data_IF_748722794054
#
_entry.id   IF_748722794054
#
_cell.length_a   1.000
_cell.length_b   1.000
_cell.length_c   1.000
_cell.angle_alpha   90.00
_cell.angle_beta   90.00
_cell.angle_gamma   90.00
#
_symmetry.space_group_name_H-M   'P 1'
#
loop_
_entity.id
_entity.type
_entity.pdbx_description
1 polymer ?
#
# COMPACT_ATOMS: atom_id res chain seq x y z
N UNK A 1 -1.15 30.78 10.56
CA UNK A 1 -2.15 30.29 9.61
C UNK A 1 -2.51 28.66 10.86
N UNK A 2 -3.80 28.21 10.72
CA UNK A 2 -3.84 27.17 11.82
C UNK A 2 -2.95 25.59 10.81
N UNK A 3 -2.21 25.13 11.20
CA UNK A 3 -1.82 23.83 10.99
C UNK A 3 -2.93 22.92 11.32
N UNK A 4 -3.71 22.39 10.00
CA UNK A 4 -4.20 21.48 10.23
C UNK A 4 -3.57 20.12 10.64
N UNK A 5 -3.80 19.66 11.95
CA UNK A 5 -2.44 18.49 12.15
C UNK A 5 -3.27 17.26 11.20
N UNK A 6 -2.40 16.52 10.65
CA UNK A 6 -2.84 15.31 10.05
C UNK A 6 -2.61 13.99 11.06
N UNK A 7 -3.79 14.13 12.07
CA UNK A 7 -3.74 13.61 13.21
C UNK A 7 -4.62 12.07 12.92
N UNK A 8 -4.13 11.43 11.84
CA UNK A 8 -4.63 10.13 11.50
C UNK A 8 -3.44 9.11 12.26
N UNK A 9 -3.84 9.06 13.31
CA UNK A 9 -3.30 7.91 14.28
C UNK A 9 -3.68 6.99 13.56
N UNK A 10 -3.12 5.96 12.71
CA UNK A 10 -3.21 4.79 12.84
C UNK A 10 -3.14 3.74 14.29
N UNK A 11 -4.51 3.40 14.36
CA UNK A 11 -4.52 2.91 16.17
C UNK A 11 -3.64 1.99 15.46
N UNK A 12 -2.93 1.48 16.73
CA UNK A 12 -2.07 0.38 16.91
C UNK A 12 -2.69 -1.01 16.89
N UNK A 13 -3.80 -0.83 17.70
CA UNK A 13 -4.82 -1.86 17.72
C UNK A 13 -5.63 -2.17 16.75
N UNK A 14 -6.44 -1.42 15.93
CA UNK A 14 -7.18 -1.24 15.05
C UNK A 14 -6.19 -2.03 13.40
N UNK A 15 -4.73 -1.60 13.22
CA UNK A 15 -4.30 -1.90 12.51
C UNK A 15 -3.84 -3.06 12.78
N UNK A 16 -3.43 -4.06 13.60
CA UNK A 16 -2.97 -5.11 14.71
C UNK A 16 -4.30 -5.92 14.36
N UNK A 17 -5.27 -5.56 15.07
CA UNK A 17 -7.03 -6.35 14.71
C UNK A 17 -7.24 -6.73 13.02
N UNK A 18 -6.69 -5.74 12.24
CA UNK A 18 -6.89 -5.58 10.47
C UNK A 18 -5.91 -6.91 10.03
N UNK A 19 -4.58 -6.54 10.34
CA UNK A 19 -3.18 -7.68 10.15
C UNK A 19 -4.13 -9.31 10.65
N UNK A 20 -4.26 -9.56 11.90
CA UNK A 20 -4.67 -10.02 12.08
C UNK A 20 -6.18 -11.19 11.49
N UNK A 21 -6.71 -10.20 11.61
CA UNK A 21 -7.99 -10.81 10.59
C UNK A 21 -7.85 -10.94 9.15
N UNK A 22 -6.89 -10.17 8.25
CA UNK A 22 -6.49 -10.42 6.98
C UNK A 22 -5.68 -12.11 7.01
N UNK A 23 -4.98 -12.13 8.25
CA UNK A 23 -3.90 -13.47 7.87
C UNK A 23 -4.96 -14.20 8.15
N UNK A 24 -5.68 -14.44 8.97
CA UNK A 24 -6.64 -15.42 9.46
C UNK A 24 -7.61 -15.77 8.28
N UNK A 25 -7.98 -14.86 7.47
CA UNK A 25 -8.92 -14.87 6.92
C UNK A 25 -8.09 -15.66 5.21
N UNK A 26 -6.92 -14.88 4.81
CA UNK A 26 -6.34 -15.01 3.70
C UNK A 26 -4.89 -15.91 3.78
N UNK A 27 -4.49 -16.29 4.85
CA UNK A 27 -3.58 -17.64 5.45
C UNK A 27 -3.31 -18.93 4.43
N UNK A 28 -5.03 -19.21 4.60
CA UNK A 28 -4.83 -20.40 3.94
C UNK A 28 -4.87 -20.02 1.70
N UNK A 29 -3.90 -20.83 1.04
CA UNK A 29 -3.48 -20.92 -0.18
C UNK A 29 -4.97 -21.42 -1.27
N UNK A 30 -5.24 -22.18 -0.66
CA UNK A 30 -6.72 -22.56 -0.83
C UNK A 30 -7.83 -21.04 -1.28
N UNK A 31 -7.79 -21.09 -0.04
CA UNK A 31 -8.84 -20.14 0.44
C UNK A 31 -8.34 -18.39 -0.42
N UNK A 32 -7.29 -18.28 -1.01
CA UNK A 32 -6.71 -17.22 -2.20
C UNK A 32 -7.07 -17.53 -3.39
N UNK A 33 -7.00 -18.91 -3.76
CA UNK A 33 -7.26 -19.46 -5.24
C UNK A 33 -8.50 -18.92 -5.30
N UNK A 34 -9.50 -19.59 -4.45
CA UNK A 34 -10.83 -18.86 -4.95
C UNK A 34 -11.44 -17.76 -4.66
N UNK A 35 -10.66 -16.63 -3.77
CA UNK A 35 -10.64 -15.22 -3.87
C UNK A 35 -10.67 -14.66 -5.21
N UNK A 36 -9.36 -15.09 -5.30
CA UNK A 36 -8.32 -14.73 -6.73
C UNK A 36 -9.87 -14.73 -7.94
N UNK A 37 -10.09 -16.31 -7.97
CA UNK A 37 -11.03 -16.61 -9.02
C UNK A 37 -11.91 -16.03 -9.20
N UNK A 38 -12.57 -15.86 -7.91
CA UNK A 38 -14.37 -15.34 -7.84
C UNK A 38 -14.03 -13.49 -8.30
N UNK A 39 -12.94 -12.98 -8.12
CA UNK A 39 -12.71 -11.75 -8.91
C UNK A 39 -13.13 -11.90 -10.23
N UNK A 40 -12.43 -12.93 -11.17
CA UNK A 40 -12.26 -13.10 -12.54
C UNK A 40 -13.75 -13.51 -12.96
N UNK A 41 -13.93 -14.30 -11.97
CA UNK A 41 -15.34 -15.33 -12.81
C UNK A 41 -16.51 -15.18 -11.68
N UNK A 42 -17.43 -13.37 -11.41
CA UNK A 42 -18.07 -14.10 -10.60
C UNK A 42 -19.25 -14.55 -10.86
N UNK A 43 -20.03 -15.34 -9.79
CA UNK A 43 -21.27 -16.34 -9.92
C UNK A 43 -20.62 -17.33 -10.17
N UNK A 44 -19.57 -17.88 -9.89
CA UNK A 44 -19.01 -19.25 -9.96
C UNK A 44 -19.60 -20.00 -8.97
N UNK A 45 -20.27 -21.50 -9.28
CA UNK A 45 -20.31 -22.11 -7.86
C UNK A 45 -19.12 -22.99 -7.40
N UNK A 46 -19.96 -23.60 -6.43
CA UNK A 46 -18.72 -23.95 -5.38
C UNK A 46 -17.78 -25.91 -6.32
N UNK A 47 -19.03 -25.73 -7.28
CA UNK A 47 -18.55 -26.71 -8.63
C UNK A 47 -17.02 -26.44 -9.04
N UNK A 48 -17.59 -25.52 -10.02
CA UNK A 48 -16.69 -24.41 -10.73
C UNK A 48 -15.41 -24.24 -10.02
N UNK A 49 -15.31 -23.75 -8.47
CA UNK A 49 -14.09 -23.77 -7.64
C UNK A 49 -13.69 -24.82 -7.18
N UNK A 50 -14.09 -26.15 -7.01
CA UNK A 50 -13.44 -27.49 -7.19
C UNK A 50 -12.89 -27.99 -8.60
N UNK A 51 -13.09 -27.67 -9.30
CA UNK A 51 -12.47 -27.96 -10.68
C UNK A 51 -11.19 -27.19 -10.66
N UNK A 52 -11.22 -25.62 -11.05
CA UNK A 52 -9.97 -25.20 -11.01
C UNK A 52 -9.16 -25.09 -9.61
N UNK A 53 -9.45 -25.34 -8.70
CA UNK A 53 -8.38 -25.13 -7.51
C UNK A 53 -7.80 -26.85 -7.42
N UNK A 54 -8.56 -27.91 -7.68
CA UNK A 54 -8.50 -29.69 -8.16
C UNK A 54 -8.44 -30.18 -6.58
N UNK A 55 -9.45 -29.15 -6.07
CA UNK A 55 -10.07 -30.02 -4.83
C UNK A 55 -11.39 -30.68 -4.96
N UNK A 56 -12.08 -31.48 -3.48
CA UNK A 56 -13.56 -31.28 -3.27
C UNK A 56 -13.98 -30.57 -2.64
N UNK A 57 -15.50 -30.29 -3.87
CA UNK A 57 -16.66 -29.60 -3.16
C UNK A 57 -16.56 -29.14 -1.85
N UNK A 58 -16.57 -30.09 -0.60
CA UNK A 58 -16.76 -29.53 0.30
C UNK A 58 -15.54 -28.63 0.88
N UNK A 59 -14.60 -29.01 0.85
CA UNK A 59 -13.12 -28.60 0.58
C UNK A 59 -13.69 -26.78 0.42
N UNK A 60 -14.08 -26.50 -0.83
CA UNK A 60 -14.80 -24.90 -1.38
C UNK A 60 -15.49 -24.75 -0.24
N UNK A 61 -16.78 -25.10 -0.41
CA UNK A 61 -18.07 -25.04 0.95
C UNK A 61 -17.25 -24.11 1.76
N UNK A 62 -16.37 -25.10 2.65
CA UNK A 62 -16.06 -24.83 3.91
C UNK A 62 -15.00 -23.29 3.98
N UNK A 63 -14.22 -22.89 3.00
CA UNK A 63 -13.47 -21.64 2.55
C UNK A 63 -14.31 -20.98 1.98
N UNK A 64 -15.08 -21.11 1.21
CA UNK A 64 -16.56 -20.07 0.94
C UNK A 64 -17.40 -19.69 1.79
N UNK A 65 -17.65 -20.20 3.08
CA UNK A 65 -18.27 -20.05 4.52
C UNK A 65 -17.30 -19.20 5.34
N UNK A 66 -16.31 -19.17 5.26
CA UNK A 66 -15.36 -18.58 5.85
C UNK A 66 -15.05 -17.18 5.10
N UNK A 67 -14.99 -17.23 4.12
CA UNK A 67 -15.07 -16.03 3.04
C UNK A 67 -16.52 -15.29 3.47
N UNK A 68 -17.27 -15.53 3.25
CA UNK A 68 -18.95 -15.19 3.70
C UNK A 68 -18.97 -14.97 4.94
N UNK A 69 -18.63 -15.43 5.94
CA UNK A 69 -18.67 -14.82 7.52
C UNK A 69 -17.68 -13.57 7.98
N UNK A 70 -16.57 -13.78 7.08
CA UNK A 70 -15.61 -12.74 7.04
C UNK A 70 -16.04 -11.65 6.43
N UNK A 71 -16.94 -11.60 5.24
CA UNK A 71 -18.00 -10.63 4.95
C UNK A 71 -17.03 -10.33 3.22
N UNK A 72 -16.28 -11.22 2.95
CA UNK A 72 -15.56 -11.12 1.63
C UNK A 72 -16.27 -11.72 0.44
N UNK A 73 -16.86 -12.40 0.68
CA UNK A 73 -18.35 -13.02 -0.58
C UNK A 73 -19.15 -12.96 -0.21
N UNK A 74 -20.26 -12.92 -0.85
CA UNK A 74 -21.81 -13.34 -1.03
C UNK A 74 -21.86 -14.08 -2.13
N UNK A 75 -23.11 -14.24 -1.72
CA UNK A 75 -23.93 -15.70 -3.10
C UNK A 75 -25.05 -15.27 -3.41
N UNK A 76 -25.21 -15.17 -4.54
CA UNK A 76 -27.15 -15.15 -5.11
C UNK A 76 -27.34 -16.71 -5.31
N UNK A 77 -28.67 -17.06 -5.44
CA UNK A 77 -29.33 -18.81 -6.09
C UNK A 77 -29.58 -18.77 -7.84
N UNK A 78 -28.51 -19.10 -8.43
CA UNK A 78 -28.49 -19.50 -9.77
C UNK A 78 -29.53 -20.29 -10.11
N UNK A 79 -30.26 -19.62 -10.42
CA UNK A 79 -31.48 -20.86 -11.90
C UNK A 79 -30.91 -21.42 -13.04
N UNK A 80 -30.16 -22.66 -12.69
CA UNK A 80 -29.98 -23.60 -13.76
C UNK A 80 -31.17 -24.03 -14.47
N UNK A 81 -31.51 -24.21 -15.76
CA UNK A 81 -32.47 -24.50 -16.92
C UNK A 81 -33.00 -25.85 -16.77
N UNK A 82 -32.04 -26.34 -15.75
CA UNK A 82 -32.28 -27.75 -15.62
C UNK A 82 -32.87 -28.23 -14.12
N UNK A 83 -33.51 -29.48 -14.37
CA UNK A 83 -34.50 -30.02 -12.66
C UNK A 83 -33.72 -30.11 -11.55
N UNK A 84 -33.46 -29.44 -10.65
CA UNK A 84 -33.07 -29.45 -9.74
C UNK A 84 -32.74 -28.37 -8.74
N UNK A 85 -32.07 -28.36 -7.01
CA UNK A 85 -31.98 -27.48 -6.27
C UNK A 85 -31.20 -26.42 -6.91
N UNK A 86 -31.21 -25.14 -6.49
CA UNK A 86 -30.80 -23.83 -6.79
C UNK A 86 -29.41 -23.82 -6.68
N UNK A 87 -28.49 -23.93 -7.12
CA UNK A 87 -26.92 -23.80 -7.13
C UNK A 87 -26.97 -22.66 -6.41
N UNK A 88 -25.94 -22.12 -5.44
CA UNK A 88 -24.97 -20.81 -4.88
C UNK A 88 -24.09 -20.54 -6.34
N UNK A 89 -24.41 -19.13 -6.65
CA UNK A 89 -23.38 -18.59 -7.49
C UNK A 89 -22.60 -17.51 -6.26
N UNK A 90 -21.57 -17.69 -6.21
CA UNK A 90 -20.60 -16.86 -5.46
C UNK A 90 -20.26 -15.26 -5.99
N UNK A 91 -19.98 -14.62 -5.27
CA UNK A 91 -19.51 -13.51 -6.04
C UNK A 91 -18.13 -12.57 -4.85
N UNK A 92 -17.16 -11.97 -5.21
CA UNK A 92 -16.80 -11.10 -3.92
C UNK A 92 -17.62 -10.10 -3.52
N UNK A 93 -17.62 -9.63 -2.03
CA UNK A 93 -18.51 -8.88 -1.78
C UNK A 93 -17.59 -7.72 -2.20
N UNK A 94 -17.15 -6.50 -2.73
CA UNK A 94 -16.15 -5.65 -3.29
C UNK A 94 -16.82 -4.41 -1.83
N UNK A 95 -17.19 -4.94 -0.95
CA UNK A 95 -17.36 -3.34 0.02
C UNK A 95 -16.45 -3.50 0.42
N UNK A 96 -15.21 -4.00 0.95
CA UNK A 96 -13.84 -3.19 1.32
C UNK A 96 -13.27 -2.77 -0.13
N UNK A 97 -13.73 -3.81 -1.35
CA UNK A 97 -13.17 -2.82 -2.49
C UNK A 97 -14.32 -2.30 -3.51
N UNK A 98 -15.83 -2.23 -2.63
CA UNK A 98 -16.53 -1.07 -3.06
C UNK A 98 -17.03 -0.09 -3.10
N UNK A 99 -15.54 0.65 -2.89
CA UNK A 99 -14.56 1.53 -3.99
C UNK A 99 -15.60 1.31 -5.14
N UNK A 100 -16.54 0.81 -5.33
CA UNK A 100 -16.57 1.48 -6.66
C UNK A 100 -17.25 3.54 -6.68
N UNK A 101 -17.49 3.16 -5.44
CA UNK A 101 -17.73 5.04 -5.31
C UNK A 101 -16.84 5.23 -4.25
N UNK A 102 -15.96 4.61 -3.76
CA UNK A 102 -14.61 5.56 -3.25
C UNK A 102 -13.28 5.14 -4.44
N UNK A 103 -13.11 4.10 -5.12
CA UNK A 103 -12.34 3.77 -6.23
C UNK A 103 -12.66 5.33 -7.25
N UNK A 104 -13.98 5.30 -7.87
CA UNK A 104 -14.21 6.75 -8.32
C UNK A 104 -13.58 8.14 -7.86
N UNK A 105 -14.08 8.13 -6.13
CA UNK A 105 -13.49 9.25 -5.43
C UNK A 105 -12.56 9.27 -5.39
N UNK A 106 -11.40 8.55 -5.22
CA UNK A 106 -10.20 7.91 -5.05
C UNK A 106 -9.56 8.50 -6.72
N UNK A 107 -9.78 7.75 -7.32
CA UNK A 107 -9.27 8.31 -8.91
C UNK A 107 -9.67 9.57 -9.82
N UNK A 108 -10.93 10.14 -9.01
CA UNK A 108 -11.15 12.01 -9.23
C UNK A 108 -10.24 12.91 -8.53
N UNK A 109 -10.11 12.09 -7.05
CA UNK A 109 -9.28 13.03 -6.52
C UNK A 109 -7.99 12.87 -6.86
N UNK A 110 -7.34 11.66 -7.36
CA UNK A 110 -6.10 11.72 -8.00
C UNK A 110 -5.69 12.29 -9.43
N UNK A 111 -6.92 12.38 -10.04
CA UNK A 111 -6.94 12.70 -11.28
C UNK A 111 -6.94 14.50 -11.48
N UNK A 112 -7.86 15.11 -9.90
CA UNK A 112 -7.93 16.72 -9.39
C UNK A 112 -6.47 16.90 -9.36
N UNK A 113 -5.88 15.71 -8.25
CA UNK A 113 -4.05 16.22 -8.04
C UNK A 113 -3.15 16.48 -9.11
N UNK A 114 -3.49 15.27 -9.86
CA UNK A 114 -2.20 15.49 -11.00
C UNK A 114 -2.81 16.44 -12.06
N UNK A 115 -3.52 16.90 -12.06
CA UNK A 115 -4.12 18.51 -13.01
C UNK A 115 -3.68 19.49 -11.97
N UNK A 116 -4.02 19.63 -10.82
CA UNK A 116 -3.69 20.43 -9.70
C UNK A 116 -1.95 20.80 -9.99
N UNK A 117 -1.19 19.60 -10.07
CA UNK A 117 -0.16 19.67 -9.84
C UNK A 117 0.65 20.13 -11.54
N UNK A 118 0.05 19.48 -12.96
CA UNK A 118 0.62 20.16 -14.22
C UNK A 118 0.51 21.62 -13.89
N UNK A 119 -0.70 21.81 -13.30
CA UNK A 119 -0.68 23.24 -13.49
C UNK A 119 -0.08 24.53 -13.04
N UNK A 120 0.50 23.74 -11.70
CA UNK A 120 1.38 24.89 -10.57
C UNK A 120 2.87 24.97 -11.60
N UNK A 121 2.89 24.12 -12.50
CA UNK A 121 4.66 24.10 -13.17
C UNK A 121 5.57 22.88 -12.58
N UNK A 122 6.51 22.41 -13.15
CA UNK A 122 7.76 21.26 -12.24
C UNK A 122 8.30 22.04 -11.01
N UNK A 123 8.66 23.32 -11.07
CA UNK A 123 9.34 23.73 -9.76
C UNK A 123 8.61 23.80 -8.41
N UNK A 124 7.57 24.32 -8.69
CA UNK A 124 6.09 24.47 -7.60
C UNK A 124 5.81 23.00 -7.29
N UNK A 125 5.47 22.55 -8.45
CA UNK A 125 4.68 20.75 -7.70
C UNK A 125 6.00 20.26 -6.77
N UNK A 126 7.32 20.07 -7.60
CA UNK A 126 8.47 19.47 -6.92
C UNK A 126 8.16 19.93 -5.52
N UNK A 127 8.61 21.24 -5.06
CA UNK A 127 8.87 21.90 -3.67
C UNK A 127 7.13 21.10 -3.33
N UNK A 128 6.32 21.16 -3.89
CA UNK A 128 4.86 20.91 -2.79
C UNK A 128 5.18 19.68 -2.45
N UNK A 129 5.52 18.60 -3.54
CA UNK A 129 5.87 17.25 -2.97
C UNK A 129 6.44 16.90 -2.19
N UNK A 130 8.28 17.60 -2.25
CA UNK A 130 9.14 17.24 -1.21
C UNK A 130 8.39 17.75 0.16
N UNK A 131 7.71 19.45 0.43
CA UNK A 131 7.45 19.79 1.26
C UNK A 131 5.96 18.74 2.16
N UNK A 132 5.44 17.93 1.65
CA UNK A 132 3.97 17.10 2.01
C UNK A 132 4.83 15.73 2.46
N UNK A 133 6.09 15.57 1.44
CA UNK A 133 6.83 14.32 2.04
C UNK A 133 7.80 14.82 3.24
N UNK A 134 8.16 15.62 3.35
CA UNK A 134 8.71 16.06 4.53
C UNK A 134 7.98 16.33 6.23
N UNK A 135 6.95 17.07 6.06
CA UNK A 135 6.19 17.05 7.09
C UNK A 135 5.16 15.95 7.51
N UNK A 136 4.86 14.64 6.37
CA UNK A 136 4.83 13.22 6.84
C UNK A 136 6.10 12.88 7.32
N UNK A 137 7.01 12.73 6.91
CA UNK A 137 8.03 11.79 7.36
C UNK A 137 8.71 12.29 8.66
N UNK A 138 8.41 13.71 9.17
CA UNK A 138 8.71 14.27 10.65
C UNK A 138 7.75 13.51 11.08
N UNK A 139 6.00 13.29 11.06
CA UNK A 139 5.56 12.26 11.29
C UNK A 139 5.83 10.80 11.91
N UNK A 140 6.49 10.29 10.58
CA UNK A 140 6.53 8.98 10.79
C UNK A 140 7.95 9.10 11.86
N UNK A 141 8.70 9.60 12.02
CA UNK A 141 9.98 9.80 12.52
C UNK A 141 9.83 9.13 14.26
N UNK A 142 8.38 9.52 15.17
CA UNK A 142 8.57 9.36 16.14
C UNK A 142 8.23 7.98 16.04
N UNK A 143 7.77 7.09 15.15
CA UNK A 143 7.75 5.68 14.91
C UNK A 143 8.90 4.65 14.73
N UNK A 144 9.61 5.71 14.16
CA UNK A 144 10.77 4.95 14.48
C UNK A 144 11.85 5.21 15.94
N UNK A 145 11.75 5.77 16.45
CA UNK A 145 12.48 6.00 17.91
C UNK A 145 12.66 7.08 18.65
N UNK A 146 13.09 7.89 19.42
CA UNK A 146 13.29 9.07 20.02
C UNK A 146 14.37 10.16 18.98
N UNK A 147 14.22 11.15 19.45
CA UNK A 147 15.41 12.14 19.07
C UNK A 147 16.50 11.75 19.42
N UNK A 148 17.42 11.58 18.47
CA UNK A 148 18.95 11.37 19.36
C UNK A 148 20.13 12.00 18.73
N UNK A 149 20.52 13.08 19.27
CA UNK A 149 21.53 13.63 18.48
C UNK A 149 23.16 12.98 18.30
N UNK A 150 23.06 11.91 19.18
CA UNK A 150 24.09 10.96 18.81
C UNK A 150 24.10 9.62 17.80
N UNK A 151 22.82 9.37 17.29
CA UNK A 151 22.82 8.99 15.95
C UNK A 151 23.72 9.14 14.97
N UNK A 152 24.01 7.90 14.00
CA UNK A 152 24.33 8.00 12.56
C UNK A 152 23.54 8.33 11.91
N UNK A 153 23.70 8.79 10.61
CA UNK A 153 23.19 8.97 9.36
C UNK A 153 23.10 7.42 9.12
N UNK A 154 24.08 6.70 9.29
CA UNK A 154 23.66 5.24 8.84
C UNK A 154 22.77 4.05 9.84
N UNK A 155 22.44 4.92 11.09
CA UNK A 155 21.91 3.85 12.04
C UNK A 155 20.17 4.12 11.75
N UNK A 156 20.09 5.75 11.71
CA UNK A 156 18.77 6.62 11.04
C UNK A 156 18.28 5.43 9.77
N UNK A 157 19.14 5.35 8.93
CA UNK A 157 18.53 5.06 7.24
C UNK A 157 18.33 3.58 7.56
N UNK A 158 19.24 2.58 8.59
CA UNK A 158 18.53 1.23 8.42
C UNK A 158 17.23 1.43 9.13
N UNK A 159 17.09 2.50 10.79
CA UNK A 159 15.84 2.13 11.00
C UNK A 159 14.45 2.68 9.86
N UNK A 160 14.75 3.41 9.17
CA UNK A 160 14.18 4.15 8.72
C UNK A 160 13.79 2.99 7.38
N UNK A 161 14.49 2.42 6.67
CA UNK A 161 14.37 1.33 5.82
C UNK A 161 13.77 0.43 6.54
N UNK A 162 14.18 -0.24 7.70
CA UNK A 162 13.32 -1.14 8.26
C UNK A 162 11.59 -0.50 8.65
N UNK A 163 11.24 0.54 8.94
CA UNK A 163 9.46 0.98 9.32
C UNK A 163 9.11 1.57 7.54
N UNK A 164 10.03 1.69 6.20
CA UNK A 164 9.32 1.68 5.02
C UNK A 164 8.71 0.24 4.66
N UNK A 165 9.78 -0.47 5.17
CA UNK A 165 9.24 -2.29 4.81
C UNK A 165 8.40 -2.89 5.01
N UNK A 166 8.22 -2.33 6.55
CA UNK A 166 6.97 -1.84 7.61
C UNK A 166 5.67 -1.94 6.90
N UNK A 167 5.76 -0.54 6.39
CA UNK A 167 4.14 -0.01 5.66
C UNK A 167 4.37 -0.89 3.84
N UNK A 168 5.23 -1.64 3.11
CA UNK A 168 5.27 -2.17 2.25
C UNK A 168 5.95 -1.87 1.36
N UNK A 169 7.05 -0.65 1.13
CA UNK A 169 8.23 0.01 0.28
C UNK A 169 8.75 -1.24 0.01
N UNK A 170 9.43 -2.42 0.68
CA UNK A 170 10.48 -3.01 0.53
C UNK A 170 11.73 -2.60 0.56
N UNK A 171 11.66 -1.63 1.29
CA UNK A 171 13.05 -0.93 1.32
C UNK A 171 14.01 -1.38 1.84
N UNK A 172 15.48 -0.87 1.59
CA UNK A 172 16.87 -1.99 2.26
C UNK A 172 17.69 -0.57 2.37
N UNK A 173 18.38 -0.43 3.81
CA UNK A 173 19.29 0.41 3.42
C UNK A 173 21.10 -0.32 2.97
N UNK A 174 21.58 0.56 2.15
CA UNK A 174 22.98 0.12 1.31
C UNK A 174 23.93 1.09 2.41
N UNK A 175 25.36 1.05 2.70
CA UNK A 175 26.01 2.15 3.17
C UNK A 175 27.25 1.79 2.22
N UNK A 176 27.93 2.89 2.04
CA UNK A 176 29.30 3.03 1.41
C UNK A 176 30.53 3.56 2.79
N UNK A 177 31.52 3.99 1.98
CA UNK A 177 32.90 4.56 2.89
C UNK A 177 32.71 5.71 3.31
N UNK A 178 30.91 6.67 2.72
CA UNK A 178 30.76 8.00 3.01
C UNK A 178 29.37 8.93 2.51
N UNK A 179 28.37 7.52 2.14
CA UNK A 179 27.25 7.73 2.02
C UNK A 179 26.20 6.60 2.67
N UNK A 180 25.06 7.31 2.96
CA UNK A 180 23.69 5.74 3.10
C UNK A 180 22.70 6.04 2.43
N UNK A 181 22.55 4.66 1.65
CA UNK A 181 21.55 5.19 0.66
C UNK A 181 20.21 3.85 1.45
N UNK A 182 18.90 4.49 1.18
CA UNK A 182 17.84 3.43 1.31
C UNK A 182 17.24 3.01 -0.60
N UNK A 183 17.37 2.16 -0.56
CA UNK A 183 16.87 1.51 -1.92
C UNK A 183 15.34 0.92 -1.84
N UNK A 184 14.35 1.25 -2.91
CA UNK A 184 13.29 0.99 -2.79
C UNK A 184 13.10 -0.07 -4.03
N UNK A 185 12.20 -1.48 -3.87
CA UNK A 185 12.41 -1.77 -5.07
C UNK A 185 10.60 -2.12 -5.48
N UNK A 186 9.93 -1.74 -4.77
CA UNK A 186 8.78 -1.43 -4.77
C UNK A 186 8.31 0.43 -4.68
N UNK A 187 7.63 0.77 -5.70
CA UNK A 187 6.92 1.99 -5.77
C UNK A 187 5.56 2.57 -5.25
N UNK A 188 5.38 2.98 -4.25
CA UNK A 188 4.48 3.35 -3.74
C UNK A 188 3.38 3.87 -4.47
N UNK A 189 3.40 4.77 -5.14
CA UNK A 189 2.89 5.00 -6.17
C UNK A 189 2.37 4.34 -7.28
N UNK A 190 2.89 3.40 -7.86
CA UNK A 190 2.85 2.20 -8.57
C UNK A 190 3.35 3.12 -9.97
N UNK A 191 2.53 3.05 -10.89
CA UNK A 191 2.28 3.73 -12.27
C UNK A 191 2.23 5.35 -11.80
N UNK A 192 1.40 5.78 -11.23
CA UNK A 192 1.48 7.05 -11.12
C UNK A 192 2.62 8.28 -11.34
N UNK A 193 3.91 7.13 -10.54
CA UNK A 193 5.31 7.97 -11.03
C UNK A 193 5.70 7.83 -11.83
N UNK A 194 5.34 6.79 -12.75
CA UNK A 194 5.82 7.01 -14.12
C UNK A 194 5.00 7.60 -15.16
N UNK A 195 3.89 8.25 -14.82
CA UNK A 195 3.48 9.64 -15.65
C UNK A 195 3.49 10.88 -14.94
N UNK A 196 4.01 10.75 -13.31
CA UNK A 196 3.98 11.93 -12.73
C UNK A 196 5.44 11.65 -12.13
N UNK A 197 6.95 12.00 -12.85
CA UNK A 197 8.11 12.24 -12.02
C UNK A 197 8.03 12.86 -10.62
N UNK A 198 7.67 14.02 -10.89
CA UNK A 198 7.27 14.80 -9.53
C UNK A 198 7.05 14.68 -8.08
N UNK A 199 6.32 12.93 -8.11
CA UNK A 199 5.54 12.39 -7.34
C UNK A 199 7.04 11.40 -6.40
N UNK A 200 8.13 11.67 -7.03
CA UNK A 200 9.38 11.16 -6.27
C UNK A 200 10.03 11.87 -5.53
N UNK A 201 9.70 13.17 -5.46
CA UNK A 201 10.08 14.50 -4.54
C UNK A 201 9.45 14.14 -2.88
N UNK A 202 8.17 13.22 -3.24
CA UNK A 202 7.42 12.89 -1.83
C UNK A 202 8.79 12.24 -1.41
N UNK A 203 9.56 10.79 -1.81
CA UNK A 203 9.78 9.64 -1.25
C UNK A 203 11.58 10.67 -0.85
N UNK A 204 11.95 11.43 -1.59
CA UNK A 204 12.72 12.76 -0.70
C UNK A 204 12.09 13.12 0.51
N UNK A 205 11.29 14.25 0.28
CA UNK A 205 10.74 14.73 0.95
C UNK A 205 10.51 13.72 2.72
N UNK A 206 9.85 12.35 2.15
CA UNK A 206 9.71 11.43 3.32
C UNK A 206 10.87 11.39 4.17
N UNK A 207 12.25 10.60 3.25
CA UNK A 207 13.49 10.68 4.21
C UNK A 207 14.02 11.85 4.78
N UNK A 208 13.78 12.84 4.39
CA UNK A 208 14.43 13.67 4.65
C UNK A 208 13.42 14.24 5.80
N UNK A 209 12.01 14.09 5.99
CA UNK A 209 11.53 14.57 7.24
C UNK A 209 11.67 13.83 8.32
N UNK A 210 11.66 12.24 7.99
CA UNK A 210 12.09 11.08 9.06
C UNK A 210 13.47 11.59 10.14
N UNK A 211 14.47 12.05 8.76
CA UNK A 211 15.97 12.40 9.49
C UNK A 211 16.18 13.59 10.26
N UNK A 212 15.29 14.52 10.22
CA UNK A 212 15.02 15.74 10.75
C UNK A 212 14.15 15.10 12.07
N UNK A 213 13.31 14.51 11.82
CA UNK A 213 12.30 13.91 13.46
C UNK A 213 13.39 13.04 14.19
N UNK A 214 14.01 12.44 13.84
CA UNK A 214 15.75 11.51 14.49
C UNK A 214 16.82 12.52 15.10
N UNK A 215 16.84 14.04 14.71
CA UNK A 215 17.58 14.92 15.48
C UNK A 215 18.67 14.87 14.41
N UNK A 216 18.78 14.20 12.73
CA UNK A 216 19.42 14.81 12.08
C UNK A 216 18.97 15.91 11.24
N UNK A 217 18.98 16.87 11.55
CA UNK A 217 18.50 18.20 11.07
C UNK A 217 19.58 18.40 9.42
N UNK A 218 19.49 18.90 8.58
CA UNK A 218 20.63 19.45 7.70
C UNK A 218 21.08 18.46 6.98
N UNK A 219 20.89 17.12 6.87
CA UNK A 219 21.43 15.79 6.32
C UNK A 219 21.25 16.60 4.95
N UNK A 220 22.02 16.27 3.89
CA UNK A 220 21.42 16.49 2.45
C UNK A 220 21.18 15.34 1.82
N UNK A 221 19.67 15.31 1.43
CA UNK A 221 18.99 14.28 0.79
C UNK A 221 19.11 13.79 -0.85
N UNK A 222 19.82 13.72 -1.44
CA UNK A 222 19.34 12.86 -2.87
C UNK A 222 18.93 12.22 -3.51
N UNK A 223 17.70 12.23 -4.75
CA UNK A 223 17.24 10.87 -5.00
C UNK A 223 17.61 10.67 -6.51
N UNK A 224 17.87 9.39 -7.16
CA UNK A 224 17.60 9.04 -8.48
C UNK A 224 16.20 8.18 -8.35
N UNK A 225 15.56 7.84 -9.35
CA UNK A 225 14.49 7.29 -9.48
C UNK A 225 14.16 6.49 -11.40
N UNK A 226 13.66 5.34 -11.11
CA UNK A 226 13.28 4.72 -12.41
C UNK A 226 12.44 5.40 -13.21
N UNK A 227 11.41 6.49 -12.54
CA UNK A 227 10.53 7.25 -13.26
C UNK A 227 11.00 8.54 -13.81
N UNK A 228 12.51 8.46 -13.13
CA UNK A 228 13.26 9.62 -13.82
C UNK A 228 14.32 9.55 -15.19
N UNK A 229 14.59 8.02 -15.52
CA UNK A 229 15.44 7.20 -16.09
C UNK A 229 16.17 7.08 -15.61
N UNK A 230 16.70 6.86 -14.03
CA UNK A 230 17.92 6.09 -13.41
C UNK A 230 17.65 4.46 -13.71
N UNK A 231 18.96 3.53 -13.03
CA UNK A 231 18.92 2.24 -13.02
C UNK A 231 17.61 1.82 -11.65
N UNK A 232 17.65 2.65 -10.64
CA UNK A 232 16.87 2.18 -9.12
C UNK A 232 16.15 3.38 -8.70
N UNK A 233 15.52 3.08 -7.89
CA UNK A 233 15.27 4.44 -6.52
C UNK A 233 15.64 4.03 -5.67
N UNK A 234 16.43 5.26 -5.30
CA UNK A 234 17.27 4.98 -4.32
C UNK A 234 17.44 7.22 -3.78
N UNK A 235 16.98 6.58 -1.99
CA UNK A 235 17.47 8.49 -1.30
C UNK A 235 18.92 8.17 -0.92
N UNK A 236 19.44 8.92 -0.87
CA UNK A 236 21.30 8.88 -0.43
C UNK A 236 21.24 10.35 0.56
N UNK A 237 21.91 9.86 1.60
CA UNK A 237 22.30 10.81 3.04
C UNK A 237 23.48 11.27 3.11
#
# INVERSE_FOLDING_TARGET
>A
MSTAGFENELDPALFTATVTSLTHTFGDGTRRKIYLYLREFPGSTAQDLAEHCQVHANVVRHHLDRLTESGYVTFDNVRKTTVGRPAKGYRVLDELFNAEGSVRRDALLVALLETALERLGPDAAENLAHDVGQDYGRTLAASVGPSDSSRTVKEAMASIAGLLTAHGFNARSEDSEHTSSIVSENCPFGSAAQHHPVLCAVDRGLIGGMLDGLGLERTNVTLTSRARGDSDCRVTA
#
